data_IF_416539557003
#
_entry.id   IF_416539557003
#
_cell.length_a   1.000
_cell.length_b   1.000
_cell.length_c   1.000
_cell.angle_alpha   90.00
_cell.angle_beta   90.00
_cell.angle_gamma   90.00
#
_symmetry.space_group_name_H-M   'P 1'
#
loop_
_entity.id
_entity.type
_entity.pdbx_description
1 polymer ?
#
# COMPACT_ATOMS: atom_id res chain seq x y z
N UNK A 1 31.77 -71.23 -0.19
CA UNK A 1 30.81 -71.00 0.84
C UNK A 1 30.65 -69.16 0.86
N UNK A 2 31.95 -68.77 -0.09
CA UNK A 2 32.02 -66.94 0.03
C UNK A 2 31.20 -66.35 -0.95
N UNK A 3 31.04 -67.21 -2.24
CA UNK A 3 30.55 -66.43 -3.49
C UNK A 3 29.08 -66.46 -3.33
N UNK A 4 28.21 -67.04 -2.54
CA UNK A 4 27.06 -67.07 -2.17
C UNK A 4 26.69 -66.16 -1.64
N UNK A 5 27.15 -65.65 -0.44
CA UNK A 5 27.19 -64.49 0.51
C UNK A 5 27.45 -63.46 -0.10
N UNK A 6 27.97 -63.08 -1.11
CA UNK A 6 28.98 -61.88 -1.55
C UNK A 6 27.80 -61.48 -2.68
N UNK A 7 26.72 -62.70 -3.66
CA UNK A 7 25.59 -62.50 -4.12
C UNK A 7 24.37 -61.90 -3.73
N UNK A 8 24.26 -62.67 -2.48
CA UNK A 8 23.29 -62.15 -1.33
C UNK A 8 23.36 -60.78 -0.83
N UNK A 9 24.30 -60.70 -0.57
CA UNK A 9 24.92 -58.97 0.24
C UNK A 9 24.77 -58.01 -1.09
N UNK A 10 25.86 -57.96 -2.38
CA UNK A 10 25.42 -56.92 -3.61
C UNK A 10 23.45 -57.01 -3.38
N UNK A 11 22.81 -57.84 -3.71
CA UNK A 11 21.28 -58.24 -4.17
C UNK A 11 20.33 -56.92 -2.79
N UNK A 12 20.84 -57.17 -2.05
CA UNK A 12 20.08 -56.58 -0.47
C UNK A 12 20.68 -55.17 -0.20
N UNK A 13 21.79 -55.02 -0.70
CA UNK A 13 22.45 -53.58 -1.10
C UNK A 13 21.92 -52.79 -2.16
N UNK A 14 21.73 -53.31 -3.31
CA UNK A 14 21.07 -52.87 -4.62
C UNK A 14 19.39 -52.62 -4.15
N UNK A 15 19.01 -53.32 -3.31
CA UNK A 15 17.32 -53.27 -3.08
C UNK A 15 17.14 -52.09 -1.97
N UNK A 16 18.15 -52.16 -0.99
CA UNK A 16 18.37 -50.92 -0.32
C UNK A 16 18.25 -49.46 -1.19
N UNK A 17 19.38 -49.21 -1.61
CA UNK A 17 20.11 -48.20 -2.96
C UNK A 17 18.72 -47.98 -3.87
N UNK A 18 18.00 -48.90 -4.17
CA UNK A 18 16.69 -48.42 -4.98
C UNK A 18 15.69 -48.31 -4.00
N UNK A 19 15.40 -48.50 -2.76
CA UNK A 19 14.35 -48.30 -1.91
C UNK A 19 14.76 -46.33 -1.59
N UNK A 20 16.23 -46.19 -1.44
CA UNK A 20 16.50 -44.94 -1.14
C UNK A 20 16.38 -43.98 -1.81
N UNK A 21 16.53 -44.34 -3.40
CA UNK A 21 16.43 -43.70 -4.64
C UNK A 21 14.93 -43.12 -4.54
N UNK A 22 13.70 -44.54 -4.59
CA UNK A 22 12.42 -43.93 -4.54
C UNK A 22 11.78 -43.32 -3.74
N UNK A 23 12.35 -43.00 -2.37
CA UNK A 23 12.04 -42.48 -1.20
C UNK A 23 12.51 -41.02 -1.42
N UNK A 24 13.53 -40.89 -1.81
CA UNK A 24 14.16 -39.53 -2.36
C UNK A 24 13.39 -38.70 -3.38
N UNK A 25 13.16 -39.66 -4.62
CA UNK A 25 12.29 -39.44 -5.55
C UNK A 25 10.88 -38.53 -5.45
N UNK A 26 10.20 -39.65 -4.59
CA UNK A 26 8.53 -39.36 -4.18
C UNK A 26 8.70 -38.27 -2.95
N UNK A 27 9.67 -38.08 -2.12
CA UNK A 27 9.68 -36.97 -1.28
C UNK A 27 9.99 -35.58 -1.99
N UNK A 28 11.02 -35.49 -3.23
CA UNK A 28 11.32 -34.23 -3.85
C UNK A 28 9.86 -33.50 -4.91
N UNK A 29 9.12 -35.01 -5.08
CA UNK A 29 7.73 -34.72 -5.87
C UNK A 29 6.99 -34.27 -5.07
N UNK A 30 6.45 -34.88 -3.60
CA UNK A 30 5.39 -33.97 -3.02
C UNK A 30 5.82 -32.76 -2.54
N UNK A 31 7.23 -31.94 -2.50
CA UNK A 31 7.61 -31.00 -1.87
C UNK A 31 7.39 -29.73 -3.17
N UNK A 32 7.80 -30.54 -4.90
CA UNK A 32 7.19 -29.57 -5.67
C UNK A 32 5.78 -29.21 -6.21
N UNK A 33 5.05 -30.41 -5.47
CA UNK A 33 3.28 -30.27 -5.64
C UNK A 33 3.04 -29.32 -4.39
N UNK A 34 3.50 -29.63 -3.37
CA UNK A 34 2.68 -29.00 -2.29
C UNK A 34 3.34 -27.08 -2.47
N UNK A 35 4.66 -26.75 -3.57
CA UNK A 35 4.81 -25.44 -3.54
C UNK A 35 3.90 -25.04 -4.85
N UNK A 36 3.48 -26.20 -5.65
CA UNK A 36 3.04 -25.39 -6.94
C UNK A 36 1.07 -25.55 -6.42
N UNK A 37 0.94 -25.87 -5.43
CA UNK A 37 -0.71 -26.03 -4.72
C UNK A 37 -0.79 -24.64 -3.53
N UNK A 38 0.35 -24.51 -3.25
CA UNK A 38 0.24 -22.86 -2.54
C UNK A 38 0.76 -21.77 -3.11
N UNK A 39 1.26 -21.93 -4.14
CA UNK A 39 1.45 -20.73 -5.24
C UNK A 39 0.02 -20.16 -5.45
N UNK A 40 -0.69 -19.38 -5.02
CA UNK A 40 -1.77 -18.79 -5.48
C UNK A 40 -0.72 -17.62 -6.59
N UNK A 41 -1.12 -17.60 -7.75
CA UNK A 41 -0.99 -16.25 -8.49
C UNK A 41 -1.83 -14.74 -8.03
N UNK A 42 -1.35 -13.76 -7.77
CA UNK A 42 -1.20 -12.68 -7.31
C UNK A 42 -1.77 -12.31 -8.85
N UNK A 43 -2.98 -12.20 -9.17
CA UNK A 43 -3.39 -12.00 -10.52
C UNK A 43 -3.44 -9.84 -10.05
N UNK A 44 -2.36 -9.20 -10.86
CA UNK A 44 -2.44 -7.77 -11.17
C UNK A 44 -3.83 -7.59 -11.69
N UNK A 45 -4.87 -6.66 -11.02
CA UNK A 45 -5.79 -6.29 -11.85
C UNK A 45 -5.33 -5.24 -12.61
N UNK A 46 -5.86 -5.47 -13.73
CA UNK A 46 -5.56 -4.04 -15.50
C UNK A 46 -6.20 -2.68 -14.48
N UNK A 47 -5.41 -1.72 -14.30
CA UNK A 47 -5.67 -0.26 -13.65
C UNK A 47 -6.67 0.34 -14.94
N UNK A 48 -6.77 -0.37 -15.60
CA UNK A 48 -8.11 0.53 -16.78
C UNK A 48 -8.95 -0.41 -17.03
N UNK A 49 -9.61 -1.92 -16.11
CA UNK A 49 -10.55 -2.15 -16.20
C UNK A 49 -11.40 -1.76 -14.44
N UNK A 50 -9.73 -1.83 -13.50
CA UNK A 50 -10.65 -0.61 -12.35
C UNK A 50 -11.13 0.33 -12.52
N UNK A 51 -10.72 1.29 -13.34
CA UNK A 51 -11.30 2.60 -13.96
C UNK A 51 -12.17 2.61 -14.47
N UNK A 52 -12.41 1.61 -15.55
CA UNK A 52 -13.99 1.35 -16.21
C UNK A 52 -14.90 1.14 -15.84
N UNK A 53 -14.43 -0.37 -14.66
CA UNK A 53 -15.74 -1.00 -13.43
C UNK A 53 -16.12 -0.31 -12.45
N UNK A 54 -15.78 0.77 -12.00
CA UNK A 54 -16.17 1.54 -10.60
C UNK A 54 -16.08 2.78 -11.00
N UNK A 55 -17.31 3.26 -10.28
CA UNK A 55 -18.00 4.91 -10.10
C UNK A 55 -16.81 6.10 -10.18
N UNK A 56 -15.96 6.47 -10.43
CA UNK A 56 -14.89 7.03 -10.43
C UNK A 56 -15.71 8.49 -11.07
N UNK A 57 -16.69 8.55 -11.93
CA UNK A 57 -18.12 9.60 -12.02
C UNK A 57 -17.70 10.59 -10.84
N UNK A 58 -17.92 9.89 -9.41
CA UNK A 58 -17.71 11.01 -8.71
C UNK A 58 -16.40 11.50 -7.96
N UNK A 59 -15.57 11.34 -7.89
CA UNK A 59 -14.07 11.94 -7.99
C UNK A 59 -13.35 12.72 -8.41
N UNK A 60 -12.80 13.13 -7.96
CA UNK A 60 -12.12 14.89 -8.33
C UNK A 60 -10.43 14.58 -8.13
N UNK A 61 -9.81 15.49 -9.32
CA UNK A 61 -8.36 15.69 -9.13
C UNK A 61 -8.30 16.55 -7.86
N UNK A 62 -7.49 15.70 -6.59
CA UNK A 62 -7.14 16.32 -5.10
C UNK A 62 -6.37 17.92 -5.26
N UNK A 63 -5.75 18.29 -6.24
CA UNK A 63 -4.77 19.25 -6.43
C UNK A 63 -5.01 20.35 -7.76
N UNK A 64 -5.14 21.45 -7.21
CA UNK A 64 -5.40 22.53 -7.99
C UNK A 64 -4.06 22.97 -8.57
N UNK A 65 -3.48 24.20 -9.67
CA UNK A 65 -2.04 24.13 -10.06
C UNK A 65 -1.01 22.91 -10.01
N UNK A 66 -1.43 21.73 -10.56
CA UNK A 66 -0.56 20.57 -10.38
C UNK A 66 0.50 20.92 -11.43
N UNK A 67 1.75 20.53 -11.05
CA UNK A 67 3.20 20.65 -11.97
C UNK A 67 3.17 19.14 -12.06
N UNK A 68 3.63 17.78 -11.44
CA UNK A 68 3.96 16.92 -11.28
C UNK A 68 3.39 15.87 -10.03
N UNK A 69 3.83 14.24 -10.76
CA UNK A 69 4.29 13.23 -9.73
C UNK A 69 5.49 13.60 -9.29
N UNK A 70 5.67 13.90 -8.27
CA UNK A 70 7.22 14.10 -7.67
C UNK A 70 7.54 12.68 -6.99
N UNK A 71 6.93 11.78 -6.31
CA UNK A 71 7.05 10.54 -5.84
C UNK A 71 5.94 9.57 -5.79
N UNK A 72 5.81 8.24 -6.13
CA UNK A 72 5.43 7.29 -6.36
C UNK A 72 5.05 6.60 -5.00
N UNK A 73 3.74 5.72 -4.94
CA UNK A 73 4.01 4.40 -3.61
C UNK A 73 4.67 3.79 -3.63
N UNK A 74 5.39 3.49 -2.33
CA UNK A 74 6.41 1.79 -2.35
C UNK A 74 7.43 2.69 -1.84
N UNK A 75 8.84 2.03 -2.81
CA UNK A 75 9.83 2.11 -1.73
C UNK A 75 10.70 3.33 -2.61
N UNK A 76 11.09 4.27 -1.97
CA UNK A 76 12.33 5.15 -2.44
C UNK A 76 13.53 5.68 -1.10
N UNK A 77 14.07 6.03 -2.08
CA UNK A 77 14.88 6.97 -1.32
C UNK A 77 14.63 7.66 -0.36
N UNK A 78 15.65 8.04 1.30
CA UNK A 78 14.64 9.11 1.91
C UNK A 78 14.81 10.10 1.45
N UNK A 79 13.61 11.11 2.01
CA UNK A 79 13.46 11.94 1.97
C UNK A 79 14.71 13.51 2.49
N UNK A 80 15.40 12.88 4.16
CA UNK A 80 16.14 13.29 4.60
C UNK A 80 17.70 13.56 3.82
N UNK A 81 18.08 12.91 2.51
CA UNK A 81 18.87 13.29 1.58
C UNK A 81 20.22 12.11 1.99
N UNK A 82 20.45 11.51 3.19
CA UNK A 82 20.83 10.42 3.64
C UNK A 82 21.08 9.63 2.85
N UNK A 83 20.98 9.30 1.96
CA UNK A 83 21.09 8.37 0.68
C UNK A 83 20.94 6.96 1.33
N UNK A 84 20.98 6.12 2.61
CA UNK A 84 21.65 5.49 3.44
C UNK A 84 20.21 4.53 3.95
N UNK A 85 19.07 4.73 4.04
CA UNK A 85 18.12 4.21 4.11
C UNK A 85 16.83 4.40 2.71
N UNK A 86 16.14 3.34 2.40
CA UNK A 86 14.90 3.25 1.59
C UNK A 86 14.09 3.39 2.57
N UNK A 87 12.86 4.04 2.63
CA UNK A 87 11.85 4.30 3.29
C UNK A 87 10.53 3.89 2.59
N UNK A 88 9.41 3.05 2.66
CA UNK A 88 8.34 2.23 2.03
C UNK A 88 7.14 4.13 2.30
N UNK A 89 6.69 4.90 0.85
CA UNK A 89 6.32 5.53 0.84
C UNK A 89 4.98 5.09 0.46
N UNK A 90 3.78 5.60 1.16
CA UNK A 90 2.36 5.13 1.31
C UNK A 90 1.47 5.92 1.20
N UNK A 91 1.82 7.12 0.07
CA UNK A 91 1.14 7.95 -0.51
C UNK A 91 1.61 8.19 -1.90
N UNK A 92 1.36 9.44 -2.59
CA UNK A 92 1.44 10.08 -3.94
C UNK A 92 1.75 11.42 -3.43
N UNK A 93 3.04 11.94 -3.77
CA UNK A 93 3.63 13.03 -3.70
C UNK A 93 2.81 14.21 -5.40
N UNK A 94 2.53 15.11 -4.84
CA UNK A 94 2.23 15.86 -5.93
C UNK A 94 2.69 17.52 -6.30
N UNK A 95 3.81 17.78 -6.67
CA UNK A 95 3.63 19.37 -6.86
C UNK A 95 3.17 20.05 -7.06
N UNK A 96 2.60 21.25 -6.64
CA UNK A 96 2.13 22.53 -6.97
C UNK A 96 2.58 23.67 -6.18
N UNK A 97 2.33 24.73 -6.51
CA UNK A 97 3.15 26.42 -5.76
C UNK A 97 1.83 25.98 -4.25
N UNK A 98 3.32 26.74 -3.66
CA UNK A 98 2.09 26.53 -2.29
C UNK A 98 1.16 28.00 -1.85
N UNK A 99 -0.03 27.28 -1.37
CA UNK A 99 -0.98 27.81 -1.41
C UNK A 99 -2.26 27.50 -2.74
N UNK A 100 -1.69 26.34 -3.40
CA UNK A 100 -2.72 25.69 -4.20
C UNK A 100 -3.63 24.84 -3.64
N UNK A 101 -4.93 25.34 -3.76
CA UNK A 101 -6.24 24.46 -2.90
C UNK A 101 -6.00 22.89 -3.24
N UNK A 102 -6.16 22.51 -2.16
CA UNK A 102 -6.10 20.70 -1.90
C UNK A 102 -7.98 20.38 -1.98
N UNK A 103 -8.49 20.06 -3.02
CA UNK A 103 -9.74 19.25 -3.21
C UNK A 103 -10.00 17.53 -2.62
N UNK A 104 -11.21 17.47 -2.23
CA UNK A 104 -11.54 16.26 -1.60
C UNK A 104 -11.91 15.30 -2.70
N UNK A 105 -10.66 14.20 -2.82
CA UNK A 105 -11.07 13.54 -3.92
C UNK A 105 -12.43 12.63 -4.05
N UNK A 106 -13.07 12.63 -2.95
CA UNK A 106 -14.12 12.32 -3.02
C UNK A 106 -15.17 12.57 -1.97
N UNK A 107 -16.07 12.30 -2.30
CA UNK A 107 -17.56 13.06 -1.00
C UNK A 107 -16.74 11.57 0.35
N UNK A 108 -17.03 12.62 1.55
CA UNK A 108 -16.97 11.96 3.04
C UNK A 108 -16.46 12.67 3.86
N UNK A 109 -16.62 12.30 5.43
CA UNK A 109 -16.58 12.72 6.40
C UNK A 109 -15.29 12.98 7.04
N UNK A 110 -15.11 14.26 7.71
CA UNK A 110 -13.88 14.59 8.17
C UNK A 110 -13.34 13.44 9.60
N UNK A 111 -12.92 12.61 9.81
CA UNK A 111 -12.45 11.33 11.02
C UNK A 111 -11.23 11.92 11.72
N UNK A 112 -10.41 12.88 11.12
CA UNK A 112 -9.19 13.19 11.73
C UNK A 112 -9.14 14.35 11.33
N UNK A 113 -8.43 15.35 12.19
CA UNK A 113 -7.52 17.02 12.08
C UNK A 113 -6.72 16.80 13.15
N UNK A 114 -5.25 16.88 12.16
CA UNK A 114 -3.81 17.37 13.39
C UNK A 114 -2.49 18.13 12.53
N UNK A 115 -2.48 18.80 13.28
CA UNK A 115 -1.26 19.64 12.78
C UNK A 115 0.64 19.02 13.64
N UNK A 116 0.44 18.58 14.29
CA UNK A 116 1.45 17.20 14.99
C UNK A 116 2.14 16.04 14.89
N UNK A 117 1.86 15.88 13.33
CA UNK A 117 2.23 14.25 13.03
C UNK A 117 3.66 14.53 12.11
N UNK A 118 3.47 13.01 11.58
CA UNK A 118 4.80 13.54 10.42
C UNK A 118 4.62 14.08 9.07
N UNK A 119 3.08 13.87 9.08
CA UNK A 119 2.41 14.77 7.86
C UNK A 119 2.26 15.85 8.06
N UNK A 120 2.44 16.63 8.88
CA UNK A 120 2.22 17.87 9.33
C UNK A 120 0.94 18.48 9.67
N UNK A 121 -0.20 19.38 9.68
CA UNK A 121 -0.68 19.68 9.15
C UNK A 121 -1.62 18.75 7.70
N UNK A 122 -2.70 18.33 8.59
CA UNK A 122 -3.32 16.76 7.85
C UNK A 122 -4.88 16.88 8.55
N UNK A 123 -5.55 16.24 7.35
CA UNK A 123 -6.82 16.01 7.57
C UNK A 123 -7.06 14.72 6.59
N UNK A 124 -7.62 13.82 7.33
CA UNK A 124 -8.36 12.26 7.34
C UNK A 124 -9.82 12.10 6.86
N UNK A 125 -10.17 12.30 5.50
CA UNK A 125 -11.64 12.08 5.21
C UNK A 125 -12.00 10.30 5.38
N UNK A 126 -12.66 10.17 5.45
CA UNK A 126 -13.25 8.53 4.99
C UNK A 126 -14.58 8.31 4.53
N UNK A 127 -14.56 7.90 2.80
CA UNK A 127 -15.36 8.10 1.78
C UNK A 127 -15.65 6.25 1.40
N UNK A 128 -16.63 6.21 2.32
CA UNK A 128 -17.45 4.56 2.50
C UNK A 128 -16.16 3.50 2.92
N UNK A 129 -15.10 3.11 2.25
CA UNK A 129 -14.58 1.65 2.61
C UNK A 129 -13.12 2.36 2.77
N UNK A 130 -13.00 3.55 1.81
CA UNK A 130 -11.31 4.31 1.54
C UNK A 130 -11.44 5.54 2.66
N UNK A 131 -10.10 5.30 3.13
CA UNK A 131 -9.60 6.63 4.18
C UNK A 131 -8.84 7.71 2.87
N UNK A 132 -9.25 8.74 2.88
CA UNK A 132 -8.08 9.70 1.91
C UNK A 132 -7.16 10.60 2.93
N UNK A 133 -6.14 10.50 3.16
CA UNK A 133 -5.02 11.51 4.28
C UNK A 133 -4.46 12.66 3.12
N UNK A 134 -4.78 13.46 3.79
CA UNK A 134 -4.00 14.64 3.06
C UNK A 134 -3.25 15.67 4.09
N UNK A 135 -1.63 15.20 3.17
CA UNK A 135 -0.53 15.81 4.03
C UNK A 135 0.12 17.01 3.72
N UNK A 136 1.12 17.80 4.70
CA UNK A 136 1.85 19.02 4.53
C UNK A 136 0.89 20.00 4.24
N UNK A 137 -0.26 20.21 4.66
CA UNK A 137 -1.25 20.78 4.18
C UNK A 137 -0.89 22.55 4.85
N UNK A 138 -1.07 23.79 4.45
CA UNK A 138 -1.20 25.29 5.12
C UNK A 138 -2.26 25.10 6.63
N UNK A 139 -2.36 25.88 7.30
CA UNK A 139 -3.30 26.12 7.92
C UNK A 139 -2.29 25.41 9.66
N UNK A 140 -3.55 25.02 11.03
CA UNK A 140 -3.15 24.76 12.10
C UNK A 140 -4.16 24.17 12.66
N UNK A 141 -4.16 23.48 13.27
CA UNK A 141 -5.21 22.87 14.60
C UNK A 141 -5.61 23.98 15.62
N UNK A 142 -6.59 23.72 15.59
CA UNK A 142 -7.19 24.33 17.11
C UNK A 142 -8.57 23.89 17.21
N UNK A 143 -9.89 24.15 18.61
CA UNK A 143 -10.71 23.79 18.82
C UNK A 143 -11.22 24.94 19.55
N UNK A 144 -12.43 24.74 19.39
CA UNK A 144 -13.33 25.98 19.87
C UNK A 144 -14.97 25.29 20.36
N UNK A 145 -15.85 25.84 20.25
CA UNK A 145 -17.05 25.00 20.90
C UNK A 145 -17.95 24.01 20.21
N UNK A 146 -17.29 24.29 18.62
CA UNK A 146 -18.25 23.37 17.78
C UNK A 146 -17.00 22.16 17.91
N UNK A 147 -15.96 22.01 18.21
CA UNK A 147 -14.51 20.73 18.08
C UNK A 147 -13.92 21.30 17.46
N UNK A 148 -13.20 20.33 17.20
CA UNK A 148 -11.06 20.71 16.72
C UNK A 148 -11.50 20.59 14.91
N UNK A 149 -10.85 21.20 14.84
CA UNK A 149 -10.29 21.88 13.25
C UNK A 149 -9.06 21.71 12.93
N UNK A 150 -8.97 22.54 11.58
CA UNK A 150 -7.96 22.87 10.93
C UNK A 150 -8.41 24.37 10.56
N UNK A 151 -7.68 25.50 10.32
CA UNK A 151 -7.72 26.67 9.86
C UNK A 151 -6.30 27.36 8.80
N UNK A 152 -6.57 27.58 7.66
CA UNK A 152 -5.59 28.47 6.89
C UNK A 152 -6.23 29.89 6.91
N UNK A 153 -5.77 30.96 7.89
CA UNK A 153 -6.40 32.26 7.29
C UNK A 153 -6.23 32.91 6.13
N UNK A 154 -4.82 32.42 5.58
CA UNK A 154 -4.69 32.83 4.30
C UNK A 154 -5.50 32.54 3.20
N UNK A 155 -5.72 31.25 3.07
CA UNK A 155 -6.23 30.36 1.93
C UNK A 155 -7.89 30.28 2.44
N UNK A 156 -8.24 31.03 3.56
CA UNK A 156 -9.76 31.21 4.11
C UNK A 156 -10.47 30.09 4.06
N UNK A 157 -9.59 28.92 4.60
CA UNK A 157 -10.73 27.62 5.00
C UNK A 157 -10.73 27.16 6.40
N UNK A 158 -11.74 27.00 7.05
CA UNK A 158 -11.84 26.37 7.80
C UNK A 158 -12.71 24.81 8.00
N UNK A 159 -11.71 23.46 8.36
CA UNK A 159 -12.55 22.50 8.13
C UNK A 159 -12.42 21.79 9.40
N UNK A 160 -14.04 21.59 9.97
CA UNK A 160 -14.25 20.80 11.17
C UNK A 160 -14.07 18.90 11.42
N UNK A 161 -13.16 18.31 12.28
CA UNK A 161 -14.13 17.30 12.82
C UNK A 161 -15.49 16.96 12.53
N UNK A 162 -15.66 15.46 12.17
CA UNK A 162 -16.86 15.13 11.45
C UNK A 162 -17.81 15.92 10.36
N UNK A 163 -17.22 16.99 10.11
CA UNK A 163 -17.83 18.03 8.47
C UNK A 163 -17.71 16.76 7.38
N UNK A 164 -18.85 17.23 6.82
CA UNK A 164 -18.95 15.81 5.36
C UNK A 164 -18.21 17.46 3.81
N UNK A 165 -17.88 16.45 3.43
CA UNK A 165 -16.78 17.39 2.34
C UNK A 165 -17.22 16.77 0.84
N UNK A 166 -17.74 17.76 0.20
CA UNK A 166 -18.02 16.54 -1.05
C UNK A 166 -16.74 17.05 -1.95
N UNK A 167 -16.62 15.81 -2.98
CA UNK A 167 -15.72 15.89 -3.79
C UNK A 167 -15.58 17.32 -4.97
N UNK A 168 -14.68 17.21 -4.82
CA UNK A 168 -14.26 18.55 -5.76
C UNK A 168 -14.59 20.06 -5.05
N UNK A 169 -14.67 20.22 -3.84
CA UNK A 169 -14.96 21.57 -2.76
C UNK A 169 -13.62 22.04 -2.85
N UNK A 170 -13.37 23.02 -2.95
CA UNK A 170 -12.49 24.08 -1.90
C UNK A 170 -12.82 24.34 -0.56
#
# INVERSE_FOLDING_TARGET
MNDVISLLLKSVLSLRVLRLRIVSISLGLLTVIGFALLSHPVQAFDANQIATGSNWQGASFPVENFQAYTSPFGYRSSPDGTGSSSQFHRGLDMAAPQGSYIRSWWTGKVVEVSDNSSCGTSVVIESGQWEHVYCHMLGKAGRDAQGQYIIDREGGTKIYLNQTITAGSR
#
